data_IF_147840161129
#
_entry.id   IF_147840161129
#
_cell.length_a   1.000
_cell.length_b   1.000
_cell.length_c   1.000
_cell.angle_alpha   90.00
_cell.angle_beta   90.00
_cell.angle_gamma   90.00
#
_symmetry.space_group_name_H-M   'P 1'
#
loop_
_entity.id
_entity.type
_entity.pdbx_description
1 polymer ?
#
# COMPACT_ATOMS: atom_id res chain seq x y z
N UNK A 1 1.71 -17.14 8.96
CA UNK A 1 3.19 -16.23 8.80
C UNK A 1 3.28 -14.80 9.56
N UNK A 2 4.11 -14.75 10.09
CA UNK A 2 3.98 -13.05 10.46
C UNK A 2 4.76 -12.25 9.60
N UNK A 3 3.46 -11.22 9.50
CA UNK A 3 3.87 -9.95 8.57
C UNK A 3 4.97 -9.20 8.97
N UNK A 4 6.22 -9.06 7.99
CA UNK A 4 7.10 -8.24 8.86
C UNK A 4 6.50 -6.85 9.49
N UNK A 5 6.71 -6.41 10.75
CA UNK A 5 6.24 -5.98 11.84
C UNK A 5 6.82 -4.79 11.19
N UNK A 6 7.39 -4.42 10.03
CA UNK A 6 8.15 -2.73 9.32
C UNK A 6 8.46 -3.20 7.63
N UNK A 7 8.42 -2.32 7.14
CA UNK A 7 9.09 -2.30 5.55
C UNK A 7 10.85 -3.00 5.70
N UNK A 8 10.55 -4.21 4.93
CA UNK A 8 12.37 -4.61 4.45
C UNK A 8 13.09 -3.35 4.45
N UNK A 9 14.72 -3.49 5.22
CA UNK A 9 15.75 -2.64 4.54
C UNK A 9 16.36 -3.03 3.31
N UNK A 10 15.81 -4.69 2.36
CA UNK A 10 16.37 -4.39 0.92
C UNK A 10 15.44 -4.44 0.33
N UNK A 11 14.06 -4.04 0.61
CA UNK A 11 13.36 -3.03 -0.41
C UNK A 11 13.90 -1.81 -0.42
N UNK A 12 14.04 -1.22 0.78
CA UNK A 12 14.17 0.67 0.54
C UNK A 12 15.58 0.43 -0.19
N UNK A 13 16.29 -0.22 -0.30
CA UNK A 13 17.81 -0.26 -0.72
C UNK A 13 17.56 -0.57 -2.11
N UNK A 14 16.70 -1.85 -2.66
CA UNK A 14 16.34 -1.62 -4.01
C UNK A 14 15.85 -0.23 -4.85
N UNK A 15 14.99 0.20 -4.16
CA UNK A 15 14.13 1.99 -4.28
C UNK A 15 15.50 2.22 -4.68
N UNK A 16 16.17 2.72 -3.82
CA UNK A 16 17.20 3.83 -4.03
C UNK A 16 18.22 3.24 -4.79
N UNK A 17 18.61 2.64 -4.98
CA UNK A 17 19.57 1.72 -5.79
C UNK A 17 19.15 2.15 -7.65
N UNK A 18 17.83 2.70 -7.83
CA UNK A 18 17.47 3.05 -9.08
C UNK A 18 17.54 4.76 -9.31
N UNK A 19 17.23 5.41 -8.06
CA UNK A 19 16.59 6.69 -8.02
C UNK A 19 17.19 7.88 -8.58
N UNK A 20 18.74 7.29 -8.49
CA UNK A 20 19.60 8.87 -9.09
C UNK A 20 19.61 8.56 -10.71
N UNK A 21 19.39 7.47 -11.34
CA UNK A 21 19.39 7.25 -12.44
C UNK A 21 18.76 7.43 -13.18
N UNK A 22 17.42 6.72 -12.37
CA UNK A 22 15.90 7.15 -12.87
C UNK A 22 15.54 8.92 -12.83
N UNK A 23 15.63 9.51 -12.21
CA UNK A 23 15.69 10.74 -11.84
C UNK A 23 16.50 11.34 -12.84
N UNK A 24 17.68 11.30 -13.06
CA UNK A 24 18.12 12.03 -14.22
C UNK A 24 17.97 11.40 -15.98
N UNK A 25 17.40 10.35 -15.75
CA UNK A 25 16.50 10.23 -17.28
C UNK A 25 15.49 10.40 -17.07
N UNK A 26 14.45 10.90 -16.30
CA UNK A 26 13.04 12.04 -16.08
C UNK A 26 13.71 13.44 -16.05
N UNK A 27 14.48 14.04 -15.62
CA UNK A 27 15.05 15.43 -16.44
C UNK A 27 15.49 15.21 -17.51
N UNK A 28 16.07 14.28 -17.89
CA UNK A 28 16.46 14.01 -19.63
C UNK A 28 15.14 14.66 -20.52
N UNK A 29 14.10 13.49 -20.03
CA UNK A 29 12.94 13.45 -21.13
C UNK A 29 12.05 14.71 -20.95
N UNK A 30 12.25 15.32 -19.84
CA UNK A 30 10.95 16.15 -19.44
C UNK A 30 11.83 17.48 -19.86
N UNK A 31 12.92 17.53 -20.13
CA UNK A 31 13.79 18.83 -20.17
C UNK A 31 13.86 20.10 -18.94
N UNK A 32 13.40 19.30 -17.75
CA UNK A 32 13.05 20.34 -16.64
C UNK A 32 13.55 19.59 -15.54
N UNK A 33 13.79 20.36 -14.30
CA UNK A 33 13.77 19.59 -12.99
C UNK A 33 12.61 18.79 -12.66
N UNK A 34 13.04 18.09 -11.74
CA UNK A 34 11.50 16.95 -11.23
C UNK A 34 11.18 17.59 -9.82
N UNK A 35 10.14 17.64 -9.41
CA UNK A 35 9.16 17.57 -8.42
C UNK A 35 9.93 16.37 -7.60
N UNK A 36 9.70 16.39 -6.20
CA UNK A 36 9.82 14.86 -5.70
C UNK A 36 8.77 13.61 -5.82
N UNK A 37 7.79 14.22 -5.70
CA UNK A 37 6.54 13.24 -6.52
C UNK A 37 6.95 13.00 -8.17
N UNK A 38 7.75 13.41 -8.61
CA UNK A 38 7.81 13.45 -10.44
C UNK A 38 8.79 12.34 -10.08
N UNK A 39 10.07 12.56 -9.24
CA UNK A 39 11.25 11.67 -8.98
C UNK A 39 10.31 10.26 -8.65
N UNK A 40 9.94 10.30 -7.73
CA UNK A 40 9.50 8.92 -6.96
C UNK A 40 9.01 8.11 -8.15
N UNK A 41 7.47 8.89 -9.13
CA UNK A 41 6.79 8.06 -10.01
C UNK A 41 7.89 7.89 -11.34
N UNK A 42 8.47 8.61 -11.29
CA UNK A 42 9.46 8.09 -12.83
C UNK A 42 10.74 6.68 -12.15
N UNK A 43 10.94 7.12 -11.06
CA UNK A 43 11.34 5.80 -10.27
C UNK A 43 10.32 4.32 -10.22
N UNK A 44 9.38 4.52 -10.37
CA UNK A 44 8.58 3.31 -10.31
C UNK A 44 7.85 2.78 -11.77
N UNK A 45 8.51 3.72 -12.39
CA UNK A 45 7.92 3.10 -14.25
C UNK A 45 8.04 1.56 -14.32
N UNK A 46 7.34 1.24 -14.40
CA UNK A 46 7.31 -0.37 -15.56
C UNK A 46 8.38 0.05 -16.56
N UNK A 47 8.09 1.01 -17.50
CA UNK A 47 8.59 0.94 -18.73
C UNK A 47 9.33 2.76 -18.66
N UNK A 48 10.48 3.02 -18.32
CA UNK A 48 10.94 4.33 -17.90
C UNK A 48 11.45 5.26 -18.93
N UNK A 49 11.63 4.25 -20.37
CA UNK A 49 11.71 4.81 -21.62
C UNK A 49 10.86 5.04 -22.49
N UNK A 50 10.05 4.15 -22.61
CA UNK A 50 9.36 4.60 -23.31
C UNK A 50 7.54 4.94 -23.25
N UNK A 51 7.63 4.73 -21.59
CA UNK A 51 6.15 5.07 -20.87
C UNK A 51 6.32 7.02 -21.33
N UNK A 52 5.09 7.08 -21.76
CA UNK A 52 4.28 8.92 -22.00
C UNK A 52 4.34 9.50 -20.48
N UNK A 53 5.03 10.62 -20.59
CA UNK A 53 5.49 11.39 -19.48
C UNK A 53 4.05 12.74 -19.50
N UNK A 54 3.42 12.89 -20.42
CA UNK A 54 2.53 14.21 -20.41
C UNK A 54 1.38 14.55 -19.77
N UNK A 55 1.58 15.26 -18.60
CA UNK A 55 0.70 15.45 -17.52
C UNK A 55 -0.59 15.94 -17.74
N UNK A 56 -1.88 15.01 -17.53
CA UNK A 56 -3.13 14.95 -18.11
C UNK A 56 -3.53 14.64 -19.22
N UNK A 57 -2.73 13.68 -19.66
CA UNK A 57 -2.67 13.08 -21.33
C UNK A 57 -2.41 11.67 -21.46
N UNK A 58 -1.03 11.62 -20.64
CA UNK A 58 -0.35 10.55 -21.02
C UNK A 58 -0.46 9.33 -19.67
N UNK A 59 -0.88 8.28 -19.78
CA UNK A 59 -0.73 6.76 -18.79
C UNK A 59 0.71 6.27 -19.45
N UNK A 60 0.35 5.76 -17.55
CA UNK A 60 1.97 5.15 -17.18
C UNK A 60 1.71 3.76 -16.62
N UNK A 61 2.57 3.12 -16.60
CA UNK A 61 2.13 1.17 -16.02
C UNK A 61 3.37 1.73 -14.75
N UNK A 62 2.83 1.69 -13.46
CA UNK A 62 3.65 1.92 -12.12
C UNK A 62 3.75 0.46 -11.23
N UNK A 63 5.20 0.24 -11.00
CA UNK A 63 5.35 -1.01 -10.09
C UNK A 63 5.51 -0.35 -8.09
N UNK A 64 4.33 -0.49 -7.74
CA UNK A 64 4.51 0.10 -6.60
C UNK A 64 4.91 -0.85 -5.30
N UNK A 65 5.78 -0.07 -4.43
CA UNK A 65 6.60 -1.22 -3.53
C UNK A 65 5.53 -1.98 -2.57
N UNK A 66 4.26 -1.58 -2.53
CA UNK A 66 3.24 -2.36 -1.24
C UNK A 66 1.94 -1.77 -2.06
N UNK A 67 0.96 -2.48 -1.21
CA UNK A 67 -0.32 -2.10 -1.06
C UNK A 67 -0.74 -2.21 0.63
N UNK A 68 -1.43 -1.92 1.28
CA UNK A 68 -2.41 -1.94 2.35
C UNK A 68 -3.96 -1.54 2.34
N UNK A 69 -4.46 -2.53 2.39
CA UNK A 69 -5.57 -2.21 2.78
C UNK A 69 -6.58 -2.57 3.42
N UNK A 70 -8.06 -1.72 4.00
CA UNK A 70 -8.75 -1.83 4.77
C UNK A 70 -10.13 -2.23 5.15
N UNK A 71 -10.28 -3.18 6.12
CA UNK A 71 -11.37 -4.18 5.65
C UNK A 71 -12.71 -4.19 4.94
N UNK A 72 -13.11 -2.95 5.43
CA UNK A 72 -14.47 -2.94 4.45
C UNK A 72 -14.54 -3.37 2.73
N UNK A 73 -13.17 -2.40 2.35
CA UNK A 73 -12.88 -2.89 0.87
C UNK A 73 -12.31 -3.91 0.57
N UNK A 74 -11.19 -4.33 1.54
CA UNK A 74 -10.43 -5.57 1.28
C UNK A 74 -10.97 -6.50 0.75
N UNK A 75 -12.03 -7.09 1.38
CA UNK A 75 -12.91 -8.43 0.94
C UNK A 75 -13.28 -8.40 -1.12
N UNK A 76 -13.75 -7.22 -1.37
CA UNK A 76 -13.45 -6.77 -3.14
C UNK A 76 -12.24 -7.11 -3.32
N UNK A 77 -11.40 -6.83 -3.51
CA UNK A 77 -9.93 -6.35 -3.62
C UNK A 77 -9.44 -7.91 -3.08
N UNK A 78 -9.30 -8.73 -2.59
CA UNK A 78 -9.18 -10.59 -2.36
C UNK A 78 -9.79 -11.06 -3.11
N UNK A 79 -11.13 -10.91 -3.56
CA UNK A 79 -11.98 -11.76 -4.33
C UNK A 79 -11.56 -11.37 -5.79
N UNK A 80 -11.01 -10.25 -5.97
CA UNK A 80 -10.78 -9.75 -7.58
C UNK A 80 -9.37 -10.92 -7.68
N UNK A 81 -8.63 -10.66 -6.49
CA UNK A 81 -7.39 -11.50 -6.71
C UNK A 81 -7.51 -12.58 -6.64
N UNK A 82 -8.08 -13.38 -6.06
CA UNK A 82 -8.72 -14.74 -5.98
C UNK A 82 -8.78 -15.17 -7.60
N UNK A 83 -9.85 -14.21 -8.16
CA UNK A 83 -10.49 -14.62 -9.43
C UNK A 83 -9.23 -14.33 -10.65
N UNK A 84 -8.43 -13.71 -10.58
CA UNK A 84 -7.39 -13.56 -11.55
C UNK A 84 -6.35 -14.50 -11.49
N UNK A 85 -6.40 -15.71 -10.12
CA UNK A 85 -5.35 -17.22 -10.52
C UNK A 85 -4.20 -16.69 -10.02
N UNK A 86 -4.07 -15.83 -9.57
CA UNK A 86 -2.93 -15.68 -8.92
C UNK A 86 -2.39 -16.32 -7.88
N UNK A 87 -1.02 -16.78 -7.31
CA UNK A 87 -0.72 -17.64 -6.53
C UNK A 87 -0.24 -17.20 -5.24
N UNK A 88 0.21 -16.08 -5.54
CA UNK A 88 0.75 -14.68 -4.07
C UNK A 88 1.00 -13.56 -4.42
N UNK A 89 1.07 -12.69 -3.72
CA UNK A 89 0.71 -11.07 -3.45
C UNK A 89 2.58 -11.20 -4.75
N UNK A 90 2.60 -10.27 -4.85
CA UNK A 90 4.03 -9.50 -5.83
C UNK A 90 4.99 -8.52 -4.89
N UNK A 91 3.67 -8.03 -3.77
CA UNK A 91 4.72 -6.59 -3.29
C UNK A 91 4.45 -6.98 -1.80
N UNK A 92 4.97 -6.33 -0.99
CA UNK A 92 3.90 -7.09 0.42
C UNK A 92 2.68 -6.25 0.81
N UNK A 93 1.81 -7.01 1.20
CA UNK A 93 0.55 -6.43 1.06
C UNK A 93 0.03 -6.46 2.00
N UNK A 94 -0.85 -5.48 2.75
CA UNK A 94 -1.28 -5.88 4.32
C UNK A 94 -2.70 -5.62 4.54
N UNK A 95 -3.87 -6.03 5.45
CA UNK A 95 -4.98 -6.01 5.62
C UNK A 95 -5.03 -5.51 6.66
N UNK A 96 -5.70 -4.34 7.26
CA UNK A 96 -5.92 -3.72 8.40
C UNK A 96 -7.33 -3.86 8.81
N UNK A 97 -7.58 -3.96 10.20
CA UNK A 97 -9.23 -4.25 10.37
C UNK A 97 -9.62 -2.96 11.89
N UNK A 98 -9.66 -1.85 10.67
CA UNK A 98 -10.15 -0.78 11.39
C UNK A 98 -11.51 0.12 11.34
N UNK A 99 -11.69 -0.16 10.11
CA UNK A 99 -13.24 0.37 9.48
C UNK A 99 -14.67 -0.02 9.99
N UNK A 100 -14.03 -1.19 10.31
CA UNK A 100 -15.88 -1.77 10.72
C UNK A 100 -15.85 -1.94 12.41
N UNK A 101 -14.82 -1.53 13.01
CA UNK A 101 -15.29 -0.74 14.25
C UNK A 101 -15.82 0.67 14.17
N UNK A 102 -16.95 0.33 15.27
CA UNK A 102 -17.41 2.09 15.38
C UNK A 102 -16.90 2.36 16.58
N UNK A 103 -16.59 3.38 16.53
CA UNK A 103 -15.85 4.33 17.41
C UNK A 103 -17.09 5.00 18.29
N UNK A 104 -17.84 4.57 19.06
CA UNK A 104 -19.45 4.81 19.50
C UNK A 104 -19.60 5.00 21.22
N UNK A 105 -19.13 3.68 21.58
CA UNK A 105 -19.32 3.88 23.25
C UNK A 105 -18.03 3.90 23.95
N UNK A 106 -16.96 2.94 23.99
CA UNK A 106 -15.57 2.66 24.42
C UNK A 106 -14.54 1.50 23.48
N UNK A 107 -13.41 1.84 23.41
CA UNK A 107 -12.98 0.90 22.90
C UNK A 107 -12.76 -0.54 23.16
N UNK A 108 -13.55 -0.97 24.46
CA UNK A 108 -13.36 -2.25 24.49
C UNK A 108 -14.92 -3.31 24.30
N UNK A 109 -16.21 -1.81 24.43
CA UNK A 109 -17.70 -2.61 23.73
C UNK A 109 -17.61 -2.53 22.64
N UNK A 110 -16.90 -1.35 21.69
CA UNK A 110 -16.96 -1.60 20.33
C UNK A 110 -16.25 -2.39 19.53
N UNK A 111 -14.99 -3.11 19.98
CA UNK A 111 -14.26 -3.85 20.07
C UNK A 111 -14.83 -4.86 19.88
N UNK A 112 -15.84 -5.37 20.89
CA UNK A 112 -15.96 -6.70 21.44
C UNK A 112 -17.36 -6.73 20.38
N UNK A 113 -17.97 -5.70 20.13
CA UNK A 113 -19.46 -5.65 19.32
C UNK A 113 -18.87 -5.55 17.91
N UNK A 114 -17.88 -5.63 17.70
CA UNK A 114 -17.08 -5.79 16.35
C UNK A 114 -16.66 -6.88 15.68
N UNK A 115 -15.97 -7.65 16.73
CA UNK A 115 -15.59 -9.06 16.62
C UNK A 115 -16.86 -10.05 16.31
N UNK A 116 -18.14 -10.13 17.33
CA UNK A 116 -19.02 -10.33 16.98
C UNK A 116 -19.59 -10.39 16.11
N UNK A 117 -20.30 -9.15 15.67
CA UNK A 117 -21.03 -8.66 14.70
C UNK A 117 -19.72 -9.04 13.15
N UNK A 118 -19.03 -9.15 13.02
CA UNK A 118 -17.91 -8.78 11.75
C UNK A 118 -16.98 -10.19 11.82
N UNK A 119 -17.29 -11.15 12.33
CA UNK A 119 -16.58 -12.42 12.76
C UNK A 119 -16.38 -13.23 11.22
N UNK A 120 -17.09 -13.39 10.43
CA UNK A 120 -17.43 -13.95 9.05
C UNK A 120 -16.03 -13.24 8.22
N UNK A 121 -15.93 -11.63 8.02
CA UNK A 121 -15.22 -10.80 7.36
C UNK A 121 -13.76 -11.23 8.12
N UNK A 122 -14.02 -10.64 9.01
CA UNK A 122 -12.00 -11.43 9.77
C UNK A 122 -11.78 -12.13 9.34
N UNK A 123 -12.17 -13.33 10.16
CA UNK A 123 -12.01 -15.04 9.32
C UNK A 123 -12.05 -14.88 7.65
N UNK A 124 -12.77 -14.55 6.75
CA UNK A 124 -12.33 -14.61 5.61
C UNK A 124 -10.73 -13.74 4.96
N UNK A 125 -10.83 -12.77 5.54
CA UNK A 125 -9.10 -11.30 5.66
C UNK A 125 -8.23 -12.58 5.92
N UNK A 126 -8.05 -12.97 7.43
CA UNK A 126 -6.96 -13.33 7.91
C UNK A 126 -6.89 -14.86 7.29
N UNK A 127 -7.43 -15.79 6.99
CA UNK A 127 -7.54 -16.81 5.89
C UNK A 127 -6.94 -16.14 4.62
N UNK A 128 -7.42 -15.33 3.91
CA UNK A 128 -7.29 -15.15 2.52
C UNK A 128 -5.90 -14.53 2.33
N UNK A 129 -5.58 -13.61 3.67
CA UNK A 129 -3.93 -12.97 3.66
C UNK A 129 -3.01 -13.80 4.05
N UNK A 130 -3.41 -15.03 4.60
CA UNK A 130 -2.43 -16.03 5.18
C UNK A 130 -2.22 -17.28 4.03
N UNK A 131 -3.16 -17.31 2.55
CA UNK A 131 -3.38 -18.08 1.98
C UNK A 131 -2.08 -17.51 0.70
N UNK A 132 -2.63 -16.10 0.47
CA UNK A 132 -1.70 -15.96 -0.71
C UNK A 132 -0.40 -14.65 -0.09
N UNK A 133 0.18 -14.88 1.14
CA UNK A 133 1.17 -14.22 1.85
C UNK A 133 0.99 -13.20 1.75
N UNK A 134 0.14 -12.34 2.19
CA UNK A 134 -0.25 -10.91 2.52
C UNK A 134 -0.18 -11.15 3.94
N UNK A 135 -0.15 -10.15 4.86
CA UNK A 135 -0.17 -9.47 6.09
C UNK A 135 -1.50 -8.97 6.52
N UNK A 136 -2.14 -9.44 7.96
CA UNK A 136 -2.87 -9.35 8.59
C UNK A 136 -3.23 -8.64 9.93
N UNK A 137 -3.35 -7.68 10.01
CA UNK A 137 -4.12 -6.56 11.27
C UNK A 137 -5.26 -6.69 12.01
N UNK A 138 -5.60 -7.32 12.92
CA UNK A 138 -5.97 -7.84 13.64
C UNK A 138 -7.34 -6.51 14.00
N UNK A 139 -8.12 -6.94 14.36
CA UNK A 139 -9.04 -6.10 14.15
C UNK A 139 -8.76 -5.46 16.44
N UNK A 140 -8.69 -4.10 16.23
CA UNK A 140 -7.86 -3.14 17.66
C UNK A 140 -6.17 -3.62 17.09
N UNK A 141 -6.07 -3.44 16.72
CA UNK A 141 -4.34 -2.96 16.15
C UNK A 141 -3.82 -1.61 15.66
N UNK A 142 -5.06 -0.72 15.67
CA UNK A 142 -4.63 0.44 15.28
C UNK A 142 -5.29 0.81 13.65
N UNK A 143 -5.74 2.17 13.47
CA UNK A 143 -5.81 2.97 12.57
C UNK A 143 -4.80 2.21 11.22
N UNK A 144 -5.59 2.15 10.22
CA UNK A 144 -4.61 1.81 9.04
C UNK A 144 -3.62 2.98 8.91
N UNK A 145 -4.13 3.80 8.46
CA UNK A 145 -2.96 5.16 8.12
C UNK A 145 -2.39 5.28 9.11
N UNK A 146 -2.18 5.30 10.66
CA UNK A 146 -1.39 5.72 11.68
C UNK A 146 -0.03 4.08 11.26
N UNK A 147 -0.44 2.58 11.49
CA UNK A 147 0.07 2.14 11.29
C UNK A 147 1.15 1.98 9.95
N UNK A 148 -0.06 2.31 8.67
CA UNK A 148 1.43 2.56 7.99
C UNK A 148 2.07 3.01 7.72
N UNK A 149 1.96 4.43 8.33
CA UNK A 149 2.49 5.35 8.42
C UNK A 149 3.78 4.91 9.27
N UNK A 150 3.97 4.72 10.53
CA UNK A 150 4.80 4.32 11.64
C UNK A 150 5.99 3.32 11.33
N UNK A 151 4.86 2.18 10.72
CA UNK A 151 6.04 0.66 10.51
C UNK A 151 6.64 0.32 9.03
N UNK A 152 5.67 1.09 7.59
CA UNK A 152 5.88 1.22 6.68
C UNK A 152 6.44 1.55 5.43
N UNK A 153 5.48 3.48 6.18
CA UNK A 153 6.30 4.19 4.74
C UNK A 153 7.94 4.57 5.13
N UNK A 154 8.67 5.23 3.78
CA UNK A 154 9.73 5.35 3.91
C UNK A 154 10.09 6.28 2.70
N UNK A 155 10.42 7.76 2.88
CA UNK A 155 10.81 8.74 1.94
C UNK A 155 11.57 7.84 0.25
N UNK A 156 10.56 8.66 -0.68
CA UNK A 156 11.32 8.16 -1.78
C UNK A 156 10.01 6.48 -2.63
N UNK A 157 9.43 5.93 -1.22
CA UNK A 157 8.70 5.00 -1.81
C UNK A 157 7.19 5.07 -2.51
N UNK A 158 6.15 4.19 -3.14
CA UNK A 158 5.00 4.19 -3.52
C UNK A 158 4.36 3.51 -3.39
N UNK A 159 3.38 3.27 -2.81
CA UNK A 159 2.15 2.63 -1.85
C UNK A 159 0.57 2.98 -2.83
N UNK A 160 0.31 1.76 -3.25
CA UNK A 160 -1.62 1.43 -3.05
C UNK A 160 -2.44 1.09 -2.37
N UNK A 161 -3.20 1.82 -2.09
CA UNK A 161 -4.66 1.75 -0.63
C UNK A 161 -5.84 1.62 -1.29
N UNK A 162 -6.29 0.99 -0.55
CA UNK A 162 -8.20 0.77 -0.71
C UNK A 162 -8.73 1.84 0.50
N UNK A 163 -7.91 2.68 0.85
CA UNK A 163 -8.41 3.81 1.74
C UNK A 163 -8.34 5.04 1.17
N UNK A 164 -8.91 6.08 1.06
CA UNK A 164 -9.16 7.48 0.87
C UNK A 164 -7.96 8.43 1.53
N UNK A 165 -7.37 7.43 2.52
CA UNK A 165 -6.35 8.19 3.75
C UNK A 165 -4.91 7.80 3.08
N UNK A 166 -5.12 6.53 2.21
CA UNK A 166 -3.36 6.23 2.17
C UNK A 166 -2.89 7.11 1.46
N UNK A 167 -2.90 8.78 1.13
CA UNK A 167 -2.53 9.21 1.14
C UNK A 167 -1.17 10.11 2.29
N UNK A 168 -2.05 9.67 3.60
CA UNK A 168 -1.01 9.86 4.53
C UNK A 168 0.32 9.61 4.71
N UNK A 169 0.91 8.46 3.84
CA UNK A 169 2.09 8.73 4.11
C UNK A 169 3.02 9.33 3.13
N UNK A 170 2.24 10.12 2.57
CA UNK A 170 3.09 11.38 1.94
C UNK A 170 3.88 12.12 3.29
N UNK A 171 3.43 12.24 4.23
CA UNK A 171 4.15 12.69 5.25
C UNK A 171 5.14 12.52 5.77
N UNK A 172 5.84 10.92 5.20
CA UNK A 172 7.34 10.76 5.41
C UNK A 172 8.12 10.45 3.98
N UNK A 173 7.07 11.24 2.84
CA UNK A 173 7.98 11.35 1.40
C UNK A 173 7.91 10.75 0.41
N UNK A 174 6.21 9.65 0.47
CA UNK A 174 6.05 8.12 -0.46
C UNK A 174 4.96 9.40 -1.32
N UNK A 175 5.06 8.28 -2.07
CA UNK A 175 3.72 8.92 -3.07
C UNK A 175 2.90 7.75 -2.59
N UNK A 176 1.69 8.02 -2.38
CA UNK A 176 0.69 6.97 -1.73
C UNK A 176 -0.75 7.24 -2.24
N UNK A 177 -2.15 6.52 -3.18
CA UNK A 177 -2.72 6.61 -3.39
C UNK A 177 -3.50 5.77 -3.31
#
# INVERSE_FOLDING_TARGET
MTVAARTPIELIKRVYATLDDRASLGRERLGRPLTLAEKILVNHLDDPTGAGLERGVSYADLRPDRVAMQDATAQMAWLQFMTAGLDEVQVPTTTHCDHLIQARDDSKRDLAAALDGHAEVYSFLESVSARYRGGFWRPGSGIIHQVVLEQYAFPGGMMIGTDSHTPNAGGLAMVAV
#
